data_IF_411798553746
#
_entry.id   IF_411798553746
#
_cell.length_a   1.000
_cell.length_b   1.000
_cell.length_c   1.000
_cell.angle_alpha   90.00
_cell.angle_beta   90.00
_cell.angle_gamma   90.00
#
_symmetry.space_group_name_H-M   'P 1'
#
loop_
_entity.id
_entity.type
_entity.pdbx_description
1 polymer ?
#
# COMPACT_ATOMS: atom_id res chain seq x y z
N UNK A 1 -11.47 -46.06 48.46
CA UNK A 1 -11.52 -44.29 49.62
C UNK A 1 -10.04 -43.66 48.49
N UNK A 2 -10.24 -43.50 47.53
CA UNK A 2 -9.37 -42.51 46.71
C UNK A 2 -8.17 -42.21 47.46
N UNK A 3 -7.01 -42.17 47.98
CA UNK A 3 -5.60 -40.95 48.56
C UNK A 3 -5.81 -39.73 48.29
N UNK A 4 -5.87 -38.86 49.50
CA UNK A 4 -5.88 -37.66 49.87
C UNK A 4 -5.02 -36.85 48.67
N UNK A 5 -3.91 -37.31 48.15
CA UNK A 5 -3.37 -36.92 47.29
C UNK A 5 -4.12 -37.10 45.56
N UNK A 6 -4.56 -37.61 45.42
CA UNK A 6 -5.59 -37.79 44.46
C UNK A 6 -6.88 -37.06 44.05
N UNK A 7 -7.55 -36.46 45.51
CA UNK A 7 -8.15 -35.72 45.56
C UNK A 7 -8.06 -34.02 45.39
N UNK A 8 -6.63 -33.87 45.53
CA UNK A 8 -5.71 -32.71 45.59
C UNK A 8 -5.37 -32.41 43.94
N UNK A 9 -5.28 -33.33 43.16
CA UNK A 9 -4.64 -33.32 41.70
C UNK A 9 -6.04 -33.37 40.77
N UNK A 10 -7.02 -33.63 41.53
CA UNK A 10 -8.44 -33.73 40.91
C UNK A 10 -9.27 -32.15 41.17
N UNK A 11 -8.58 -31.51 41.91
CA UNK A 11 -8.82 -30.02 42.53
C UNK A 11 -8.35 -29.10 41.60
N UNK A 12 -6.68 -29.12 41.31
CA UNK A 12 -5.99 -28.65 40.39
C UNK A 12 -6.57 -28.77 39.10
N UNK A 13 -7.04 -29.89 38.30
CA UNK A 13 -7.36 -29.86 37.25
C UNK A 13 -8.69 -29.30 36.86
N UNK A 14 -9.78 -29.05 37.77
CA UNK A 14 -10.65 -28.68 37.67
C UNK A 14 -10.18 -26.98 37.86
N UNK A 15 -9.38 -26.47 38.74
CA UNK A 15 -9.34 -25.36 38.62
C UNK A 15 -8.55 -25.03 37.48
N UNK A 16 -7.67 -25.67 37.15
CA UNK A 16 -6.99 -25.31 35.49
C UNK A 16 -7.99 -25.43 34.36
N UNK A 17 -8.60 -26.37 34.55
CA UNK A 17 -9.52 -26.11 33.42
C UNK A 17 -10.68 -25.09 33.26
N UNK A 18 -10.99 -25.18 34.40
CA UNK A 18 -12.09 -23.89 34.66
C UNK A 18 -11.39 -22.49 34.00
N UNK A 19 -10.10 -22.41 34.37
CA UNK A 19 -9.47 -20.79 33.81
C UNK A 19 -8.94 -21.11 32.38
N UNK A 20 -8.40 -22.19 31.57
CA UNK A 20 -8.46 -22.30 30.42
C UNK A 20 -10.06 -22.25 30.14
N UNK A 21 -10.68 -22.86 29.87
CA UNK A 21 -12.48 -22.70 29.82
C UNK A 21 -12.57 -21.70 30.06
N UNK A 22 -12.30 -20.73 30.96
CA UNK A 22 -13.29 -19.51 31.17
C UNK A 22 -12.82 -18.71 29.72
N UNK A 23 -11.41 -18.68 30.01
CA UNK A 23 -10.54 -17.79 28.72
C UNK A 23 -11.04 -17.97 27.51
N UNK A 24 -10.70 -19.24 27.21
CA UNK A 24 -12.06 -19.45 25.79
C UNK A 24 -13.17 -18.96 25.18
N UNK A 25 -13.84 -19.48 26.75
CA UNK A 25 -15.75 -18.59 26.15
C UNK A 25 -15.73 -17.42 26.14
N UNK A 26 -14.55 -16.56 27.29
CA UNK A 26 -14.48 -14.95 27.03
C UNK A 26 -14.53 -14.49 25.64
N UNK A 27 -12.93 -15.24 25.47
CA UNK A 27 -12.14 -14.75 24.03
C UNK A 27 -13.48 -14.76 22.66
N UNK A 28 -14.03 -16.06 22.92
CA UNK A 28 -15.02 -15.97 22.03
C UNK A 28 -16.77 -15.13 21.53
N UNK A 29 -16.98 -14.66 22.22
CA UNK A 29 -17.79 -13.64 23.67
C UNK A 29 -17.68 -12.52 23.05
N UNK A 30 -16.04 -11.89 23.47
CA UNK A 30 -15.94 -10.84 23.80
C UNK A 30 -15.04 -10.21 22.76
N UNK A 31 -14.31 -10.92 21.75
CA UNK A 31 -13.47 -10.42 20.53
C UNK A 31 -14.48 -10.14 19.42
N UNK A 32 -14.36 -9.12 18.57
CA UNK A 32 -15.38 -9.35 17.59
C UNK A 32 -15.05 -10.21 16.29
N UNK A 33 -15.18 -10.78 15.43
CA UNK A 33 -14.92 -11.46 14.23
C UNK A 33 -14.82 -10.09 12.89
N UNK A 34 -13.92 -10.31 12.24
CA UNK A 34 -13.41 -9.58 11.39
C UNK A 34 -14.57 -9.27 10.69
N UNK A 35 -15.21 -10.19 10.21
CA UNK A 35 -16.65 -9.49 9.52
C UNK A 35 -17.79 -8.34 9.99
N UNK A 36 -18.03 -8.98 11.53
CA UNK A 36 -18.66 -7.48 12.74
C UNK A 36 -17.77 -6.51 12.73
N UNK A 37 -16.53 -6.54 12.86
CA UNK A 37 -15.55 -5.52 12.69
C UNK A 37 -15.95 -4.25 11.11
N UNK A 38 -15.62 -4.53 10.45
CA UNK A 38 -15.84 -4.10 9.09
C UNK A 38 -17.56 -3.59 8.89
N UNK A 39 -18.42 -4.31 9.61
CA UNK A 39 -19.92 -4.08 9.70
C UNK A 39 -19.79 -2.44 10.81
N UNK A 40 -19.30 -2.35 11.41
CA UNK A 40 -18.92 -1.17 12.40
C UNK A 40 -18.07 0.05 11.65
N UNK A 41 -17.69 -0.26 10.68
CA UNK A 41 -16.87 0.45 10.27
C UNK A 41 -17.69 1.22 9.39
N UNK A 42 -17.59 2.95 8.87
CA UNK A 42 -18.38 3.78 7.83
C UNK A 42 -18.13 2.94 6.93
N UNK A 43 -18.87 3.93 5.87
CA UNK A 43 -18.77 2.67 4.23
C UNK A 43 -17.71 3.37 3.58
N UNK A 44 -17.33 4.50 3.51
CA UNK A 44 -15.69 5.42 3.23
C UNK A 44 -15.17 3.94 3.50
N UNK A 45 -14.55 3.99 5.08
CA UNK A 45 -13.42 2.85 5.90
C UNK A 45 -13.65 1.52 5.48
N UNK A 46 -14.26 1.19 4.85
CA UNK A 46 -14.52 -0.50 4.30
C UNK A 46 -14.26 -0.61 3.03
N UNK A 47 -14.73 0.46 2.51
CA UNK A 47 -13.79 0.68 0.40
C UNK A 47 -12.84 1.09 0.80
N UNK A 48 -12.09 1.60 1.67
CA UNK A 48 -10.92 1.87 1.73
C UNK A 48 -9.86 0.53 2.10
N UNK A 49 -10.80 -0.07 3.09
CA UNK A 49 -10.06 -1.78 3.36
C UNK A 49 -9.91 -2.46 2.61
N UNK A 50 -11.17 -2.12 1.55
CA UNK A 50 -10.62 -3.34 0.62
C UNK A 50 -9.78 -3.61 -0.93
N UNK A 51 -10.15 -1.78 -1.16
CA UNK A 51 -8.92 -1.55 -1.95
C UNK A 51 -7.56 -1.31 -1.28
N UNK A 52 -7.37 -1.35 -0.18
CA UNK A 52 -5.75 -1.50 0.18
C UNK A 52 -5.19 -2.80 0.88
N UNK A 53 -6.59 -3.78 0.29
CA UNK A 53 -6.05 -5.21 1.08
C UNK A 53 -5.27 -5.83 0.29
N UNK A 54 -5.19 -5.83 -1.19
CA UNK A 54 -4.31 -6.53 -1.91
C UNK A 54 -3.10 -6.42 -1.56
N UNK A 55 -2.51 -4.55 -1.65
CA UNK A 55 -1.11 -3.92 -0.62
C UNK A 55 -0.66 -4.35 0.55
N UNK A 56 -1.46 -4.46 1.01
CA UNK A 56 -1.74 -5.61 2.93
C UNK A 56 -0.64 -6.26 2.61
N UNK A 57 -1.98 -7.40 2.03
CA UNK A 57 -1.15 -8.75 1.86
C UNK A 57 0.15 -9.08 0.85
N UNK A 58 0.16 -8.29 -0.50
CA UNK A 58 1.75 -8.05 -0.88
C UNK A 58 2.65 -7.69 0.49
N UNK A 59 3.05 -6.61 0.53
CA UNK A 59 3.39 -5.91 1.62
C UNK A 59 3.91 -7.20 2.76
N UNK A 60 2.67 -8.16 3.64
CA UNK A 60 3.05 -9.10 4.09
C UNK A 60 3.97 -10.38 3.55
N UNK A 61 3.54 -10.80 2.45
CA UNK A 61 4.21 -11.45 1.71
C UNK A 61 6.00 -11.25 1.78
N UNK A 62 5.94 -9.61 1.21
CA UNK A 62 8.00 -9.85 1.42
C UNK A 62 8.61 -9.71 2.28
N UNK A 63 7.86 -9.02 3.52
CA UNK A 63 7.85 -9.39 4.90
C UNK A 63 8.45 -10.45 5.32
N UNK A 64 7.02 -11.76 4.83
CA UNK A 64 7.71 -13.36 4.99
C UNK A 64 8.64 -13.77 4.50
N UNK A 65 8.90 -13.38 3.19
CA UNK A 65 10.26 -13.45 2.46
C UNK A 65 11.38 -12.91 3.03
N UNK A 66 11.73 -11.99 3.21
CA UNK A 66 12.64 -11.06 4.28
C UNK A 66 13.06 -12.24 5.15
N UNK A 67 11.94 -12.44 6.26
CA UNK A 67 11.78 -13.57 7.23
C UNK A 67 12.18 -14.73 6.71
N UNK A 68 12.47 -15.56 6.03
CA UNK A 68 12.83 -16.54 5.54
C UNK A 68 13.82 -16.86 4.93
N UNK A 69 14.17 -15.66 4.36
CA UNK A 69 16.01 -15.20 3.92
C UNK A 69 17.07 -15.19 5.05
N UNK A 70 16.10 -14.12 5.81
CA UNK A 70 16.85 -14.01 7.33
C UNK A 70 17.55 -14.95 7.94
N UNK A 71 16.34 -16.01 8.35
CA UNK A 71 16.28 -17.40 9.02
C UNK A 71 17.13 -18.51 8.46
N UNK A 72 18.00 -18.44 7.38
CA UNK A 72 19.28 -18.94 6.95
C UNK A 72 20.38 -18.10 7.55
N UNK A 73 20.20 -17.31 7.82
CA UNK A 73 21.65 -16.50 8.45
C UNK A 73 21.57 -17.16 10.36
N UNK A 74 22.86 -16.97 10.52
CA UNK A 74 23.18 -17.74 12.16
C UNK A 74 22.79 -16.65 13.01
N UNK A 75 22.84 -15.27 12.28
CA UNK A 75 22.79 -14.13 13.31
C UNK A 75 20.88 -13.74 13.45
N UNK A 76 20.26 -13.32 14.55
CA UNK A 76 18.84 -13.95 14.68
C UNK A 76 18.20 -12.39 14.09
N UNK A 77 16.67 -12.19 13.49
CA UNK A 77 16.68 -11.48 12.94
C UNK A 77 16.35 -10.31 13.22
N UNK A 78 16.09 -9.86 13.91
CA UNK A 78 16.26 -8.38 14.69
C UNK A 78 17.67 -7.17 14.25
N UNK A 79 19.04 -8.21 14.16
CA UNK A 79 19.84 -7.56 13.76
C UNK A 79 19.98 -7.89 11.86
N UNK A 80 19.43 -8.69 11.66
CA UNK A 80 19.82 -9.62 10.11
C UNK A 80 18.54 -8.92 8.70
N UNK A 81 17.56 -8.44 9.28
CA UNK A 81 16.30 -7.56 7.99
C UNK A 81 17.13 -6.33 7.78
N UNK A 82 16.82 -5.96 7.15
CA UNK A 82 16.56 -4.53 6.41
C UNK A 82 15.81 -3.66 7.23
N UNK A 83 15.09 -4.12 7.99
CA UNK A 83 14.46 -3.30 8.74
C UNK A 83 15.20 -3.16 10.35
N UNK A 84 15.83 -1.84 10.32
CA UNK A 84 16.52 -1.66 11.57
C UNK A 84 15.41 -1.40 12.76
N UNK A 85 15.58 -2.02 14.01
CA UNK A 85 15.04 -1.88 15.27
C UNK A 85 15.42 -0.02 15.78
N UNK A 86 14.20 0.50 15.77
CA UNK A 86 14.23 2.03 16.21
C UNK A 86 15.21 2.14 18.05
N UNK A 87 15.93 1.00 18.57
CA UNK A 87 16.62 0.62 19.80
C UNK A 87 17.80 0.49 18.90
N UNK A 88 18.44 0.52 18.14
CA UNK A 88 19.84 0.17 18.24
C UNK A 88 20.84 1.81 17.28
N UNK A 89 21.99 2.04 18.64
CA UNK A 89 22.28 3.31 18.20
C UNK A 89 23.62 2.79 17.39
N UNK A 90 24.07 2.21 16.53
CA UNK A 90 25.24 1.56 15.43
C UNK A 90 24.79 2.08 13.97
N UNK A 91 24.02 3.16 13.83
CA UNK A 91 22.99 3.60 12.74
C UNK A 91 23.89 3.97 11.61
N UNK A 92 24.76 4.94 12.17
CA UNK A 92 25.54 5.53 11.08
C UNK A 92 26.01 4.89 9.85
N UNK A 93 26.60 3.52 9.26
CA UNK A 93 26.93 2.84 8.54
C UNK A 93 25.48 2.80 7.49
N UNK A 94 24.73 2.62 7.67
CA UNK A 94 23.07 2.56 7.40
C UNK A 94 22.13 3.54 6.86
N UNK A 95 22.67 4.19 7.62
CA UNK A 95 22.10 6.13 7.62
C UNK A 95 22.23 5.92 5.77
N UNK A 96 23.55 5.93 5.75
CA UNK A 96 23.76 6.51 4.35
C UNK A 96 23.28 5.32 3.18
N UNK A 97 22.89 4.06 3.35
CA UNK A 97 22.74 3.49 2.77
C UNK A 97 20.91 3.52 2.31
N UNK A 98 20.49 3.91 3.48
CA UNK A 98 18.98 4.38 3.28
C UNK A 98 18.69 5.88 2.77
N UNK A 99 19.46 6.66 3.05
CA UNK A 99 19.83 7.93 2.05
C UNK A 99 20.04 7.48 0.67
N UNK A 100 21.20 6.88 0.40
CA UNK A 100 21.14 6.26 -1.12
C UNK A 100 19.85 5.64 -1.89
N UNK A 101 18.89 5.24 -1.00
CA UNK A 101 18.09 4.40 -1.55
C UNK A 101 16.69 5.39 -1.53
N UNK A 102 16.90 6.00 -0.96
CA UNK A 102 15.75 7.09 -0.59
C UNK A 102 16.06 8.48 -1.85
N UNK A 103 17.13 8.54 -2.03
CA UNK A 103 17.65 9.42 -3.07
C UNK A 103 17.48 8.71 -4.48
N UNK A 104 17.51 8.04 -4.60
CA UNK A 104 17.31 6.83 -5.91
C UNK A 104 15.86 6.84 -6.53
N UNK A 105 14.87 6.80 -5.24
CA UNK A 105 13.68 6.87 -5.44
C UNK A 105 13.08 7.65 -5.43
N UNK A 106 13.43 8.94 -4.82
CA UNK A 106 13.27 10.31 -5.23
C UNK A 106 13.56 10.92 -6.65
N UNK A 107 14.59 10.21 -6.97
CA UNK A 107 14.83 10.89 -8.34
C UNK A 107 14.46 10.07 -9.49
N UNK A 108 14.11 8.69 -9.16
CA UNK A 108 12.71 8.06 -10.01
C UNK A 108 11.37 8.63 -9.75
N UNK A 109 11.22 9.27 -8.71
CA UNK A 109 9.62 9.84 -8.84
C UNK A 109 9.53 10.93 -9.54
N UNK A 110 10.80 12.21 -9.10
CA UNK A 110 11.14 13.41 -9.78
C UNK A 110 11.00 13.25 -11.82
N UNK A 111 11.51 11.80 -12.24
CA UNK A 111 12.05 11.64 -13.14
C UNK A 111 10.15 10.96 -14.12
N UNK A 112 9.47 10.47 -13.33
CA UNK A 112 8.67 10.28 -13.35
C UNK A 112 7.26 11.20 -13.53
N UNK A 113 8.00 12.56 -13.25
CA UNK A 113 7.01 13.77 -12.96
C UNK A 113 6.92 14.72 -13.99
N UNK A 114 8.34 14.46 -14.60
CA UNK A 114 8.94 15.02 -15.69
C UNK A 114 8.27 14.74 -16.97
N UNK A 115 8.16 13.07 -17.00
CA UNK A 115 7.67 12.95 -18.62
C UNK A 115 6.37 13.05 -18.17
N UNK A 116 5.40 12.84 -17.34
CA UNK A 116 4.35 13.08 -17.42
C UNK A 116 3.78 14.28 -17.76
N UNK A 117 4.59 15.45 -17.17
CA UNK A 117 4.18 17.26 -17.62
C UNK A 117 4.67 16.96 -18.81
N UNK A 118 5.63 16.63 -19.57
CA UNK A 118 6.21 16.68 -20.93
C UNK A 118 5.04 16.06 -21.97
N UNK A 119 4.56 14.93 -21.43
CA UNK A 119 3.24 14.07 -22.10
C UNK A 119 2.24 14.88 -22.36
N UNK A 120 1.88 15.94 -20.96
CA UNK A 120 0.95 16.75 -21.16
C UNK A 120 1.08 18.09 -22.15
N UNK A 121 2.51 18.67 -21.77
CA UNK A 121 2.64 19.99 -22.47
C UNK A 121 2.42 19.09 -24.46
N UNK A 122 3.36 18.06 -24.78
CA UNK A 122 3.19 17.34 -26.05
C UNK A 122 1.56 17.27 -26.80
N UNK A 123 1.11 16.73 -25.90
CA UNK A 123 -0.82 16.71 -26.03
C UNK A 123 -1.67 18.30 -26.13
N UNK A 124 -0.83 19.44 -25.24
CA UNK A 124 -1.33 20.54 -25.37
C UNK A 124 -0.74 21.18 -26.73
N UNK A 125 0.28 20.95 -27.46
CA UNK A 125 0.47 21.70 -28.42
C UNK A 125 0.10 20.58 -29.54
N UNK A 126 -0.07 19.64 -29.66
CA UNK A 126 -0.91 18.86 -30.13
C UNK A 126 -2.16 19.18 -31.03
N UNK A 127 -3.02 19.43 -29.63
CA UNK A 127 -4.26 20.61 -29.65
C UNK A 127 -4.35 22.14 -30.23
N UNK A 128 -3.38 22.35 -29.89
CA UNK A 128 -3.07 24.10 -30.33
C UNK A 128 -2.97 23.73 -32.01
N UNK A 129 -2.07 23.05 -31.91
CA UNK A 129 -1.71 22.79 -33.68
C UNK A 129 -3.07 22.54 -34.67
N UNK A 130 -3.65 21.29 -34.21
CA UNK A 130 -4.79 21.21 -34.52
C UNK A 130 -5.85 21.96 -34.66
N UNK A 131 -6.06 22.74 -33.95
CA UNK A 131 -6.80 24.06 -33.33
C UNK A 131 -6.48 25.28 -34.25
N UNK A 132 -5.05 25.84 -34.77
CA UNK A 132 -4.74 26.69 -35.60
C UNK A 132 -4.51 25.97 -36.97
N UNK A 133 -4.39 24.50 -37.42
CA UNK A 133 -4.46 24.12 -38.82
C UNK A 133 -6.08 24.08 -39.21
N UNK A 134 -7.12 24.09 -37.99
CA UNK A 134 -8.76 24.21 -38.37
C UNK A 134 -8.92 25.80 -38.80
N UNK A 135 -8.40 27.13 -37.77
CA UNK A 135 -8.47 27.93 -38.15
C UNK A 135 -8.01 29.00 -39.54
N UNK A 136 -6.83 27.68 -40.06
CA UNK A 136 -5.87 28.68 -41.10
C UNK A 136 -6.76 28.09 -42.34
N UNK A 137 -7.77 26.29 -41.81
CA UNK A 137 -8.55 25.75 -43.19
C UNK A 137 -9.57 26.81 -43.19
N UNK A 138 -10.43 27.00 -42.12
CA UNK A 138 -11.14 28.41 -42.13
C UNK A 138 -11.57 29.89 -42.82
N UNK A 139 -9.89 29.87 -42.52
CA UNK A 139 -9.78 31.62 -43.08
C UNK A 139 -9.86 31.24 -44.20
N UNK A 140 -8.68 30.30 -45.07
CA UNK A 140 -8.54 29.45 -45.89
C UNK A 140 -9.91 29.44 -47.08
N UNK A 141 -10.86 29.02 -46.25
CA UNK A 141 -12.15 28.51 -47.13
C UNK A 141 -12.96 29.75 -47.34
N UNK A 142 -13.03 30.74 -46.09
CA UNK A 142 -13.80 31.80 -45.88
C UNK A 142 -13.30 32.93 -47.44
N UNK A 143 -11.77 33.07 -47.60
CA UNK A 143 -11.17 33.61 -48.59
C UNK A 143 -11.43 33.22 -49.97
N UNK A 144 -11.84 31.36 -49.78
CA UNK A 144 -12.55 30.95 -51.70
C UNK A 144 -13.53 31.10 -52.14
N UNK A 145 -14.51 31.60 -50.65
CA UNK A 145 -15.77 31.48 -50.89
C UNK A 145 -16.07 33.30 -51.44
N UNK A 146 -15.22 34.12 -50.69
CA UNK A 146 -15.34 35.93 -50.82
C UNK A 146 -14.52 35.78 -52.37
N UNK A 147 -13.33 35.21 -53.09
CA UNK A 147 -13.10 35.23 -54.36
C UNK A 147 -13.64 34.31 -55.25
N UNK A 148 -14.53 33.44 -54.71
CA UNK A 148 -15.71 32.53 -56.20
C UNK A 148 -17.20 33.93 -56.05
N UNK A 149 -17.51 34.51 -55.07
CA UNK A 149 -18.48 35.21 -55.56
C UNK A 149 -17.83 36.80 -56.60
N UNK A 150 -17.18 37.49 -56.02
CA UNK A 150 -16.59 38.31 -56.70
C UNK A 150 -15.90 37.74 -58.46
N UNK A 151 -16.25 36.75 -58.33
CA UNK A 151 -15.94 36.54 -59.99
C UNK A 151 -17.40 35.79 -61.00
N UNK A 152 -18.53 36.09 -60.44
CA UNK A 152 -19.96 35.89 -60.43
C UNK A 152 -20.63 37.31 -60.98
N UNK A 153 -20.37 38.19 -60.32
CA UNK A 153 -20.45 40.09 -60.16
C UNK A 153 -19.57 40.49 -60.93
#
# INVERSE_FOLDING_TARGET
MFSTKVKAWIKVYVAGGAIIGSGFWLYNNVVPTPEQLLEEFSPELREKYYREKELRELEQRELIKIVKKTMKSNDPIWKTGPIKSPWERDSLIVDKAKEQQQDTFKEEREQSLELKELRKIREELKKIRTESTKETEDIVNEKRKQSWFGKIF
#
